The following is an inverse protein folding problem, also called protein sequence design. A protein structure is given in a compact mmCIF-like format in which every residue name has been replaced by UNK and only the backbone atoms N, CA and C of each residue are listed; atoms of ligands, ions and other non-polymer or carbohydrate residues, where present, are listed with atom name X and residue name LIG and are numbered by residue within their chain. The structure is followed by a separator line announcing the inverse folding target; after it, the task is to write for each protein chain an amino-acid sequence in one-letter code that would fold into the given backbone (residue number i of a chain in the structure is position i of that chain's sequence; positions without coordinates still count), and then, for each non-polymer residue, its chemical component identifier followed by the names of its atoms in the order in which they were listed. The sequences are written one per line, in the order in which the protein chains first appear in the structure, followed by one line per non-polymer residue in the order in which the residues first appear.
data_IF_359130805922
#
_entry.id   IF_359130805922
#
_cell.length_a   1.000
_cell.length_b   1.000
_cell.length_c   1.000
_cell.angle_alpha   90.00
_cell.angle_beta   90.00
_cell.angle_gamma   90.00
#
_symmetry.space_group_name_H-M   'P 1'
#
loop_
_entity.id
_entity.type
_entity.pdbx_description
1 polymer ?
#
# COMPACT_ATOMS: atom_id res chain seq x y z
N UNK A 1 2.42 -12.01 4.34
CA UNK A 1 2.63 -10.43 3.94
C UNK A 1 1.70 -9.42 4.45
N UNK A 2 1.64 -8.48 4.77
CA UNK A 2 0.78 -7.96 4.98
C UNK A 2 0.88 -6.70 3.63
N UNK A 3 -0.32 -6.77 2.93
CA UNK A 3 -0.20 -5.27 2.07
C UNK A 3 -0.77 -4.20 2.38
N UNK A 4 -0.20 -3.11 3.00
CA UNK A 4 -1.02 -1.86 3.04
C UNK A 4 -1.11 -0.83 1.57
N UNK A 5 -2.16 -0.29 1.59
CA UNK A 5 -2.30 0.78 0.32
C UNK A 5 -2.50 2.24 1.13
N UNK A 6 -1.56 3.10 0.82
CA UNK A 6 -2.21 4.68 0.83
C UNK A 6 -2.37 5.54 -0.30
N UNK A 7 -3.62 6.06 -0.70
CA UNK A 7 -3.92 6.70 -1.56
C UNK A 7 -3.30 8.36 -1.73
N UNK A 8 -3.54 9.01 -2.49
CA UNK A 8 -2.89 10.32 -2.33
C UNK A 8 -3.25 11.12 -1.40
N UNK A 9 -4.70 10.88 -1.33
CA UNK A 9 -5.43 11.82 0.13
C UNK A 9 -4.45 11.50 1.78
N UNK A 10 -4.60 10.21 1.34
CA UNK A 10 -3.93 9.55 2.91
C UNK A 10 -2.64 10.33 3.07
N UNK A 11 -1.91 10.27 1.84
CA UNK A 11 -0.22 10.89 2.18
C UNK A 11 -0.21 12.61 2.04
N UNK A 12 -1.80 13.07 1.85
CA UNK A 12 -1.72 14.63 2.02
C UNK A 12 -2.07 14.95 3.73
N UNK A 13 -2.89 14.26 4.37
CA UNK A 13 -3.42 13.97 6.00
C UNK A 13 -1.58 13.47 6.55
N UNK A 14 -1.52 14.54 7.03
CA UNK A 14 -0.29 14.60 8.21
C UNK A 14 -1.16 13.41 9.60
N UNK A 15 -2.31 13.84 10.06
CA UNK A 15 -2.89 13.18 11.51
C UNK A 15 -2.98 11.63 11.18
N UNK A 16 -3.61 11.17 9.61
CA UNK A 16 -3.40 9.94 9.16
C UNK A 16 -1.85 9.03 9.30
N UNK A 17 -0.92 10.30 8.97
CA UNK A 17 0.87 9.41 8.25
C UNK A 17 1.16 8.98 10.02
N UNK A 18 1.03 9.91 10.64
CA UNK A 18 1.43 9.98 12.31
C UNK A 18 0.53 8.54 13.20
N UNK A 19 -0.82 8.56 13.10
CA UNK A 19 -1.94 7.70 13.32
C UNK A 19 -1.12 6.14 12.60
N UNK A 20 -0.84 5.92 11.63
CA UNK A 20 -0.07 5.03 10.99
C UNK A 20 0.92 4.57 11.47
N UNK A 21 1.77 5.24 11.48
CA UNK A 21 3.28 4.91 12.17
C UNK A 21 3.23 4.72 13.36
N UNK A 22 2.46 5.47 14.52
CA UNK A 22 1.74 4.67 15.81
C UNK A 22 1.64 3.73 15.83
N UNK A 23 0.51 3.18 14.96
CA UNK A 23 -0.40 2.36 15.39
C UNK A 23 0.03 0.99 14.55
N UNK A 24 1.02 0.80 13.35
CA UNK A 24 1.23 -0.21 12.67
C UNK A 24 2.44 -0.99 13.38
N UNK A 25 2.01 -1.81 14.13
CA UNK A 25 3.23 -2.95 14.56
C UNK A 25 3.24 -3.97 13.85
N UNK A 26 4.61 -4.19 13.91
CA UNK A 26 5.20 -5.31 12.45
C UNK A 26 5.14 -6.54 13.51
N UNK A 27 3.73 -7.23 13.72
CA UNK A 27 3.94 -8.82 13.91
C UNK A 27 4.13 -9.43 12.98
N UNK A 28 4.07 -9.53 11.53
CA UNK A 28 4.57 -9.75 10.36
C UNK A 28 5.20 -8.94 9.42
N UNK A 29 6.17 -10.10 8.20
CA UNK A 29 6.48 -8.81 6.82
C UNK A 29 5.13 -8.21 6.21
N UNK A 30 5.07 -6.72 5.73
CA UNK A 30 4.74 -5.69 5.52
C UNK A 30 5.03 -5.24 4.39
N UNK A 31 4.37 -4.84 3.29
CA UNK A 31 4.87 -3.92 2.07
C UNK A 31 3.60 -3.10 2.22
N UNK A 32 4.41 -1.77 2.29
CA UNK A 32 3.39 -0.23 2.05
C UNK A 32 3.49 0.13 0.60
N UNK A 33 2.46 0.08 -0.23
CA UNK A 33 2.58 1.15 -1.53
C UNK A 33 1.96 2.36 -1.37
N UNK A 34 2.10 2.83 -2.25
CA UNK A 34 1.46 4.45 -1.68
C UNK A 34 1.24 5.09 -2.96
N UNK A 35 0.15 6.29 -3.81
CA UNK A 35 -0.13 6.62 -4.73
C UNK A 35 1.49 7.45 -5.21
N UNK A 36 1.35 7.38 -6.21
CA UNK A 36 2.30 9.22 -7.52
C UNK A 36 2.05 10.18 -6.70
N UNK A 37 2.50 11.17 -5.99
CA UNK A 37 2.46 12.09 -5.30
C UNK A 37 3.46 13.57 -5.96
N UNK A 38 2.46 14.23 -6.51
CA UNK A 38 3.19 15.35 -7.25
C UNK A 38 4.25 14.82 -8.16
N UNK A 39 5.34 15.54 -8.14
CA UNK A 39 6.55 14.93 -9.07
C UNK A 39 7.51 13.96 -8.87
N UNK A 40 8.42 13.00 -9.78
CA UNK A 40 8.82 11.78 -9.48
C UNK A 40 10.05 12.14 -7.90
N UNK A 41 10.06 13.35 -8.03
CA UNK A 41 10.84 14.22 -7.07
C UNK A 41 10.20 13.83 -5.86
N UNK A 42 8.88 14.34 -5.68
CA UNK A 42 8.27 14.38 -4.23
C UNK A 42 7.81 13.58 -4.36
N UNK A 43 7.16 12.32 -4.84
CA UNK A 43 6.88 11.04 -4.86
C UNK A 43 8.23 10.04 -3.74
N UNK A 44 9.73 10.22 -4.11
CA UNK A 44 10.60 9.58 -3.75
C UNK A 44 10.64 10.39 -2.48
N UNK A 45 10.49 11.36 -2.31
CA UNK A 45 10.68 12.21 -1.04
C UNK A 45 9.71 11.84 -0.28
N UNK A 46 8.48 11.19 -0.33
CA UNK A 46 7.48 10.63 0.45
C UNK A 46 7.60 9.69 1.31
N UNK A 47 8.10 8.55 -0.33
CA UNK A 47 8.52 7.82 0.51
C UNK A 47 9.80 7.03 1.15
N UNK A 48 10.77 8.09 1.22
CA UNK A 48 11.47 8.61 1.95
C UNK A 48 11.34 8.85 3.34
N UNK A 49 10.26 9.31 3.70
CA UNK A 49 9.45 10.53 4.68
C UNK A 49 8.79 9.13 5.75
N UNK A 50 8.15 8.74 4.84
CA UNK A 50 7.27 7.33 5.29
C UNK A 50 8.13 6.47 6.15
N UNK A 51 9.39 6.15 5.05
CA UNK A 51 10.33 4.88 5.60
C UNK A 51 11.04 5.61 7.00
N UNK A 52 11.48 6.88 7.07
CA UNK A 52 12.21 7.73 7.90
C UNK A 52 10.80 7.06 9.38
N UNK A 53 10.04 7.85 9.08
CA UNK A 53 8.96 7.91 10.54
C UNK A 53 8.79 6.64 10.92
N UNK A 54 8.82 5.59 9.92
CA UNK A 54 8.62 4.02 10.55
C UNK A 54 9.60 3.47 10.82
N UNK A 55 11.03 3.87 10.78
CA UNK A 55 12.62 3.23 11.46
C UNK A 55 12.67 4.14 12.56
N UNK A 56 11.63 5.47 12.68
CA UNK A 56 12.42 6.13 14.07
C UNK A 56 11.35 5.41 14.92
N UNK A 57 10.10 4.82 14.82
CA UNK A 57 8.63 4.29 15.89
C UNK A 57 9.13 2.49 15.53
N UNK A 58 10.20 2.06 14.67
CA UNK A 58 10.27 0.95 14.89
C UNK A 58 11.84 0.58 15.88
N UNK A 59 12.70 0.44 16.84
CA UNK A 59 13.94 0.57 17.43
C UNK A 59 14.80 -0.55 16.43
N UNK A 60 14.86 -1.29 15.43
CA UNK A 60 15.35 -2.52 14.92
C UNK A 60 15.33 -2.41 13.39
N UNK A 61 14.21 -2.04 12.73
CA UNK A 61 13.83 -2.25 11.28
C UNK A 61 14.26 -0.82 9.92
N UNK A 62 14.84 -1.32 9.04
CA UNK A 62 15.33 0.00 7.92
C UNK A 62 14.00 -0.45 7.15
N UNK A 63 12.77 0.60 7.38
CA UNK A 63 11.49 0.69 6.12
C UNK A 63 12.93 1.45 4.61
N UNK A 64 12.89 0.51 3.66
CA UNK A 64 13.57 1.21 2.40
C UNK A 64 12.68 0.90 1.37
N UNK A 65 12.88 2.30 0.36
CA UNK A 65 12.27 2.78 -0.77
C UNK A 65 12.32 1.64 -1.95
N UNK A 66 11.40 1.17 -2.51
CA UNK A 66 11.56 0.24 -3.25
C UNK A 66 12.31 0.31 -4.23
N UNK A 67 12.23 2.12 -5.23
CA UNK A 67 12.65 2.82 -6.38
C UNK A 67 14.22 2.58 -6.33
N UNK A 68 14.86 2.42 -5.47
CA UNK A 68 16.32 2.68 -5.08
C UNK A 68 16.92 1.22 -6.07
N UNK A 69 15.78 -0.25 -5.94
CA UNK A 69 16.45 -1.53 -5.83
C UNK A 69 15.55 -1.85 -7.24
N UNK A 70 14.83 -1.49 -7.84
CA UNK A 70 14.25 -1.80 -8.77
C UNK A 70 13.67 -2.70 -8.72
N UNK A 71 12.65 -2.69 -7.71
CA UNK A 71 11.77 -4.04 -7.37
C UNK A 71 10.33 -3.85 -8.05
N UNK A 72 9.86 -3.19 -8.67
CA UNK A 72 9.29 -2.68 -9.96
C UNK A 72 10.05 -2.43 -11.10
N UNK A 73 9.79 -3.01 -11.94
CA UNK A 73 10.17 -2.82 -13.58
C UNK A 73 9.13 -2.98 -14.94
N UNK A 74 9.21 -2.66 -15.86
CA UNK A 74 8.43 -2.88 -17.28
C UNK A 74 9.25 -4.27 -17.62
N UNK A 75 8.64 -5.20 -18.28
CA UNK A 75 8.91 -6.52 -18.92
C UNK A 75 8.63 -6.52 -20.22
N UNK A 76 8.64 -7.15 -21.09
CA UNK A 76 8.23 -8.01 -22.07
C UNK A 76 6.41 -8.19 -22.13
N UNK A 77 6.26 -8.82 -20.63
CA UNK A 77 4.59 -9.17 -20.48
C UNK A 77 3.67 -8.07 -19.82
N UNK A 78 4.71 -6.60 -19.50
CA UNK A 78 4.34 -5.69 -18.13
C UNK A 78 5.07 -5.98 -17.22
N UNK A 79 3.95 -5.00 -16.46
CA UNK A 79 4.87 -4.44 -15.01
C UNK A 79 5.17 -6.06 -14.23
N UNK A 80 6.43 -6.10 -13.67
CA UNK A 80 6.82 -6.93 -13.30
C UNK A 80 7.74 -6.91 -11.58
N UNK A 81 7.71 -7.70 -11.35
CA UNK A 81 8.03 -7.64 -9.39
C UNK A 81 9.09 -8.91 -9.26
N UNK A 82 10.19 -7.67 -8.66
CA UNK A 82 11.73 -8.96 -8.72
C UNK A 82 11.49 -9.85 -7.54
N UNK A 83 10.38 -10.68 -6.93
CA UNK A 83 10.64 -11.47 -6.22
C UNK A 83 11.51 -12.19 -5.50
N UNK A 84 12.02 -12.39 -6.19
CA UNK A 84 13.82 -13.24 -5.95
C UNK A 84 14.45 -11.75 -4.79
N UNK A 85 14.33 -10.33 -5.44
CA UNK A 85 14.87 -9.66 -4.49
C UNK A 85 14.22 -9.54 -3.37
N UNK A 86 13.17 -9.04 -3.38
CA UNK A 86 11.96 -8.77 -2.47
C UNK A 86 12.22 -10.02 -1.03
N UNK A 87 12.24 -11.31 -1.30
CA UNK A 87 12.23 -12.21 -0.32
C UNK A 87 13.77 -12.26 0.15
N UNK A 88 14.64 -11.89 -0.65
CA UNK A 88 16.09 -12.28 0.23
C UNK A 88 16.23 -10.67 0.57
N UNK A 89 15.93 -9.12 0.45
CA UNK A 89 15.65 -8.33 1.18
C UNK A 89 14.86 -8.42 2.72
N UNK A 90 13.65 -8.96 2.40
CA UNK A 90 12.91 -9.57 3.65
C UNK A 90 13.71 -10.66 4.86
N UNK A 91 14.69 -11.39 4.21
CA UNK A 91 15.43 -11.90 5.09
C UNK A 91 16.17 -11.07 6.28
N UNK A 92 16.07 -9.56 5.91
CA UNK A 92 17.05 -8.53 6.79
C UNK A 92 16.07 -7.77 7.16
N UNK A 93 14.81 -7.51 6.94
CA UNK A 93 14.14 -6.40 6.67
C UNK A 93 12.50 -6.57 7.33
N UNK A 94 11.84 -6.26 7.76
CA UNK A 94 10.41 -6.15 8.37
C UNK A 94 9.42 -5.67 7.28
N UNK A 95 9.64 -4.47 7.02
CA UNK A 95 8.75 -3.52 5.84
C UNK A 95 9.19 -2.97 4.73
N UNK A 96 8.85 -3.18 3.93
CA UNK A 96 8.73 -2.22 2.34
C UNK A 96 8.57 -1.27 2.45
N UNK A 97 8.94 0.09 1.54
CA UNK A 97 7.53 0.99 1.48
C UNK A 97 8.27 1.61 -0.29
N UNK A 98 6.99 0.82 -1.42
CA UNK A 98 7.26 0.96 -2.64
C UNK A 98 6.51 2.59 -2.95
N UNK A 99 6.71 3.20 -4.15
CA UNK A 99 6.21 3.96 -4.90
C UNK A 99 6.05 3.37 -6.10
N UNK A 100 5.19 3.95 -7.11
CA UNK A 100 4.87 3.48 -8.31
C UNK A 100 5.75 4.07 -9.20
N UNK A 101 6.78 4.07 -8.90
CA UNK A 101 7.91 4.61 -10.09
C UNK A 101 8.80 3.16 -10.62
N UNK A 102 9.07 3.24 -12.01
CA UNK A 102 9.65 2.07 -12.41
C UNK A 102 10.22 2.93 -13.37
N UNK A 103 11.80 2.29 -13.88
CA UNK A 103 12.81 2.31 -14.93
C UNK A 103 12.29 1.59 -16.35
N UNK A 104 12.53 2.25 -16.95
CA UNK A 104 12.29 1.56 -18.38
C UNK A 104 12.94 2.30 -19.39
N UNK A 105 13.35 1.40 -20.79
CA UNK A 105 14.64 1.71 -21.54
C UNK A 105 13.96 2.99 -22.37
N UNK A 106 12.98 3.29 -22.23
CA UNK A 106 12.11 5.00 -22.28
C UNK A 106 12.62 6.12 -21.23
N UNK A 107 12.89 5.26 -20.33
CA UNK A 107 13.08 6.84 -19.14
C UNK A 107 12.27 6.19 -18.17
N UNK A 108 11.87 7.21 -17.41
CA UNK A 108 10.93 7.23 -15.47
C UNK A 108 10.00 6.46 -16.28
N UNK A 109 8.81 6.08 -15.82
CA UNK A 109 7.08 6.04 -15.97
C UNK A 109 6.93 5.63 -14.66
N UNK A 110 5.53 6.54 -14.50
CA UNK A 110 4.77 6.33 -13.19
C UNK A 110 3.20 5.86 -14.01
N UNK A 111 3.48 4.23 -14.05
CA UNK A 111 2.50 3.87 -14.25
C UNK A 111 1.28 4.03 -13.03
N UNK A 112 0.36 3.90 -12.92
CA UNK A 112 -1.20 3.51 -12.49
C UNK A 112 -0.90 2.58 -11.15
N UNK A 113 -1.57 3.06 -9.78
CA UNK A 113 -1.40 2.34 -9.06
C UNK A 113 -2.08 0.94 -9.09
N UNK A 114 -2.94 1.05 -9.70
CA UNK A 114 -3.89 0.22 -9.79
C UNK A 114 -3.15 -0.99 -10.60
N UNK A 115 -2.50 -0.67 -11.42
CA UNK A 115 -2.05 -1.79 -12.42
C UNK A 115 -0.53 -2.33 -11.54
N UNK A 116 0.26 -1.58 -10.41
CA UNK A 116 1.02 -1.72 -9.56
C UNK A 116 0.67 -2.84 -9.12
N UNK A 117 -0.30 -2.27 -8.39
CA UNK A 117 -1.41 -3.33 -7.36
C UNK A 117 -1.81 -4.70 -8.18
N UNK A 118 -1.87 -5.08 -8.81
CA UNK A 118 -2.79 -6.26 -9.80
C UNK A 118 -1.70 -6.75 -10.11
N UNK A 119 -0.29 -6.34 -10.58
CA UNK A 119 1.18 -7.34 -10.51
C UNK A 119 1.06 -7.60 -9.22
N UNK A 120 1.63 -6.45 -8.36
CA UNK A 120 1.79 -7.35 -6.88
C UNK A 120 0.84 -8.67 -6.05
N UNK A 121 -0.43 -8.36 -6.66
CA UNK A 121 -1.55 -9.82 -6.25
C UNK A 121 -1.52 -11.19 -6.91
N UNK A 122 -1.04 -10.72 -8.13
CA UNK A 122 -0.35 -12.00 -9.33
C UNK A 122 0.51 -12.61 -8.79
N UNK A 123 1.60 -11.84 -8.27
CA UNK A 123 2.98 -12.18 -8.20
C UNK A 123 3.64 -12.66 -6.33
N UNK A 124 2.30 -11.66 -5.78
CA UNK A 124 3.19 -12.39 -3.95
C UNK A 124 1.68 -12.35 -3.36
N UNK A 125 1.57 -13.57 -2.61
CA UNK A 125 0.82 -14.00 -1.78
C UNK A 125 0.46 -13.52 -0.45
N UNK A 126 -0.25 -12.58 -0.37
CA UNK A 126 -0.62 -11.47 1.11
C UNK A 126 -1.75 -12.30 2.05
N UNK A 127 -1.02 -12.39 3.05
CA UNK A 127 -2.03 -12.78 4.29
C UNK A 127 -2.54 -11.99 4.75
N UNK A 128 -2.93 -10.79 4.64
CA UNK A 128 -3.89 -9.52 4.78
C UNK A 128 -3.31 -8.14 4.00
N UNK A 129 -4.69 -7.82 3.40
CA UNK A 129 -4.41 -6.98 2.26
C UNK A 129 -5.43 -5.57 3.07
N UNK A 130 -4.76 -4.34 3.67
CA UNK A 130 -5.56 -3.30 4.44
C UNK A 130 -5.62 -2.19 3.51
N UNK A 131 -6.76 -1.56 2.97
CA UNK A 131 -6.91 -0.52 2.48
C UNK A 131 -7.50 0.78 3.45
N UNK A 132 -7.10 2.08 3.20
CA UNK A 132 -7.41 3.13 3.48
C UNK A 132 -8.26 4.01 3.22
N UNK A 133 -9.99 4.27 3.56
CA UNK A 133 -10.63 5.06 2.74
C UNK A 133 -9.70 6.80 2.77
N UNK A 134 -10.34 7.48 1.60
CA UNK A 134 -9.88 9.03 1.40
C UNK A 134 -9.94 9.31 2.35
N UNK A 135 -11.43 9.50 2.67
CA UNK A 135 -12.39 10.39 3.53
C UNK A 135 -11.63 9.39 5.49
N UNK A 136 -11.35 10.41 6.22
CA UNK A 136 -10.44 9.78 7.35
C UNK A 136 -12.03 9.73 8.28
N UNK A 137 -13.07 10.16 7.90
CA UNK A 137 -14.74 10.00 8.42
C UNK A 137 -15.72 8.88 7.46
N UNK A 138 -15.15 8.37 6.52
CA UNK A 138 -15.87 7.52 6.05
C UNK A 138 -15.90 5.99 6.92
N UNK A 139 -17.38 6.08 7.22
CA UNK A 139 -18.12 4.44 8.17
C UNK A 139 -17.68 2.97 7.47
N UNK A 140 -17.13 2.80 6.46
CA UNK A 140 -16.10 1.69 6.00
C UNK A 140 -14.65 1.66 6.55
N UNK A 141 -14.10 2.75 7.11
CA UNK A 141 -13.01 2.38 8.00
C UNK A 141 -12.99 2.21 8.91
N UNK A 142 -14.40 2.63 9.96
CA UNK A 142 -14.58 2.65 11.10
C UNK A 142 -15.43 1.48 11.98
N UNK A 143 -16.00 0.57 10.59
CA UNK A 143 -16.45 -0.61 10.79
C UNK A 143 -15.32 -1.56 11.00
N UNK A 144 -14.38 -1.67 9.94
CA UNK A 144 -13.18 -2.55 9.81
C UNK A 144 -14.48 -3.21 8.44
N UNK A 145 -14.39 -2.94 7.35
CA UNK A 145 -15.36 -3.37 6.33
C UNK A 145 -14.28 -4.16 5.86
N UNK A 146 -15.31 -5.65 6.07
CA UNK A 146 -14.30 -6.90 4.78
C UNK A 146 -14.88 -7.25 3.40
N UNK A 147 -14.57 -6.90 2.50
CA UNK A 147 -14.43 -7.29 1.43
C UNK A 147 -13.72 -8.72 0.97
N UNK A 148 -14.69 -9.45 0.87
CA UNK A 148 -14.26 -11.10 0.87
C UNK A 148 -14.22 -11.15 -0.76
N UNK A 149 -15.28 -11.07 -1.61
CA UNK A 149 -15.16 -11.43 -3.14
C UNK A 149 -15.63 -10.14 -3.75
N UNK A 150 -15.08 -9.64 -5.36
CA UNK A 150 -14.55 -9.03 -5.66
C UNK A 150 -16.01 -8.05 -5.95
N UNK A 151 -17.46 -8.85 -6.15
CA UNK A 151 -18.80 -8.71 -6.33
C UNK A 151 -19.21 -7.96 -5.09
N UNK A 152 -18.57 -8.23 -4.11
CA UNK A 152 -19.57 -7.26 -2.60
C UNK A 152 -18.85 -5.94 -2.82
N UNK A 153 -18.01 -5.18 -3.87
CA UNK A 153 -17.83 -3.70 -4.25
C UNK A 153 -19.00 -3.45 -4.76
N UNK A 154 -20.22 -3.76 -5.71
CA UNK A 154 -20.82 -3.07 -6.12
C UNK A 154 -22.25 -2.35 -5.58
N UNK A 155 -22.69 -3.17 -4.13
CA UNK A 155 -23.23 -2.06 -3.44
C UNK A 155 -22.58 -0.98 -2.62
N UNK A 156 -21.43 -1.26 -1.56
CA UNK A 156 -20.86 -0.24 -1.92
C UNK A 156 -20.41 0.82 -2.33
N UNK A 157 -20.11 1.18 -3.77
CA UNK A 157 -20.22 1.81 -4.54
C UNK A 157 -21.66 2.67 -4.51
N UNK A 158 -22.55 2.31 -4.95
CA UNK A 158 -23.84 2.84 -4.46
C UNK A 158 -23.99 3.86 -3.32
N UNK A 159 -23.31 3.60 -2.31
CA UNK A 159 -23.60 4.39 -0.83
C UNK A 159 -22.48 4.73 -0.80
N UNK A 160 -21.39 5.03 -1.21
CA UNK A 160 -20.37 5.83 -1.08
C UNK A 160 -19.17 6.05 -2.10
N UNK A 161 -19.88 6.68 -3.27
CA UNK A 161 -19.50 7.38 -4.36
C UNK A 161 -17.95 7.83 -3.89
N UNK A 162 -17.74 8.38 -2.40
CA UNK A 162 -16.52 9.55 -2.40
C UNK A 162 -15.31 8.31 -2.34
N UNK A 163 -15.69 7.43 -2.19
CA UNK A 163 -14.49 6.08 -1.89
C UNK A 163 -14.81 5.44 -2.88
N UNK A 164 -15.35 5.49 -4.34
CA UNK A 164 -15.43 4.93 -5.43
C UNK A 164 -14.04 4.36 -6.09
N UNK A 165 -12.96 5.15 -6.24
CA UNK A 165 -11.37 4.26 -6.37
C UNK A 165 -11.04 3.70 -5.63
N UNK A 166 -11.04 3.84 -3.91
CA UNK A 166 -10.54 3.03 -3.50
C UNK A 166 -11.33 1.34 -3.60
N UNK A 167 -12.96 1.44 -3.52
CA UNK A 167 -13.20 0.42 -3.88
C UNK A 167 -13.50 -0.69 -4.85
N UNK A 168 -12.57 0.39 -6.07
CA UNK A 168 -11.99 -0.37 -7.11
C UNK A 168 -11.13 -1.32 -6.99
N UNK A 169 -10.11 -0.61 -6.21
CA UNK A 169 -8.84 -1.23 -5.33
C UNK A 169 -9.09 -2.39 -4.73
N UNK A 170 -10.04 -2.30 -4.29
CA UNK A 170 -10.78 -3.45 -2.98
C UNK A 170 -11.18 -4.65 -4.19
N UNK A 171 -11.74 -4.19 -5.24
CA UNK A 171 -12.50 -5.30 -6.00
C UNK A 171 -11.12 -5.86 -6.50
N UNK A 172 -9.82 -5.35 -7.25
CA UNK A 172 -8.68 -5.86 -7.70
C UNK A 172 -7.88 -6.87 -6.55
N UNK A 173 -8.03 -6.43 -5.43
CA UNK A 173 -7.37 -7.10 -4.63
C UNK A 173 -7.96 -8.39 -3.40
N UNK A 174 -8.80 -7.87 -3.67
CA UNK A 174 -10.25 -9.24 -2.40
C UNK A 174 -9.60 -10.56 -2.44
N UNK A 175 -9.00 -11.00 -1.50
CA UNK A 175 -9.61 -10.37 -0.12
C UNK A 175 -9.22 -9.44 0.46
N UNK A 176 -10.29 -8.46 1.09
CA UNK A 176 -9.49 -7.00 1.93
C UNK A 176 -9.92 -6.47 3.15
N UNK A 177 -9.23 -5.85 3.89
CA UNK A 177 -9.94 -5.22 4.98
C UNK A 177 -9.69 -3.49 4.69
N UNK A 178 -11.33 -2.68 4.45
CA UNK A 178 -10.79 -1.38 4.41
C UNK A 178 -10.93 -1.00 6.05
N UNK A 179 -9.97 -0.14 6.70
CA UNK A 179 -9.40 0.21 8.05
C UNK A 179 -9.22 1.46 8.13
N UNK A 180 -9.03 2.16 9.25
CA UNK A 180 -8.62 3.29 9.50
C UNK A 180 -7.18 3.32 10.65
N UNK A 181 -6.29 4.20 10.61
CA UNK A 181 -4.84 3.91 11.39
C UNK A 181 -5.10 3.24 12.61
N UNK A 182 -5.84 3.78 13.29
CA UNK A 182 -6.08 3.79 14.87
C UNK A 182 -6.79 2.17 14.95
N UNK A 183 -7.42 1.74 14.16
CA UNK A 183 -8.12 0.42 14.26
C UNK A 183 -7.39 -0.62 12.76
N UNK A 184 -6.32 -0.44 12.73
CA UNK A 184 -5.52 -1.76 12.16
C UNK A 184 -5.66 -3.45 12.57
N UNK A 185 -4.77 -3.25 13.91
CA UNK A 185 -4.84 -4.29 14.58
C UNK A 185 -6.15 -5.35 14.34
N UNK A 186 -6.11 -6.82 14.23
CA UNK A 186 -7.11 -7.47 14.45
C UNK A 186 -7.65 -7.14 16.05
N UNK A 187 -9.02 -6.91 16.02
CA UNK A 187 -9.68 -7.36 17.10
C UNK A 187 -9.33 -8.44 17.87
N UNK A 188 -8.21 -8.14 18.99
CA UNK A 188 -8.22 -9.50 19.74
C UNK A 188 -9.53 -10.89 20.14
N UNK A 189 -9.71 -11.68 19.42
CA UNK A 189 -10.35 -12.18 20.00
C UNK A 189 -10.76 -12.99 21.12
#
# INVERSE_FOLDING_TARGET
MKLLYLSKENLENSIFIKELVFNHKLDEKSLIIHDHFGSVADTRFVTKRISALMSEEMVVNNAFSGDQRNLLFLGEEGLQFREEMLHKAFATVQLFILNPIVASPQGIQTPEVLTVLKALREQLDFSEVILFPRNPLSPLAARREYIGEPEAVDPLIAVYDEEAELLEVARVLAPVSLAAPNNILPKKA
#
